data_IF_538197040246
#
_entry.id   IF_538197040246
#
_cell.length_a   1.000
_cell.length_b   1.000
_cell.length_c   1.000
_cell.angle_alpha   90.00
_cell.angle_beta   90.00
_cell.angle_gamma   90.00
#
_symmetry.space_group_name_H-M   'P 1'
#
loop_
_entity.id
_entity.type
_entity.pdbx_description
1 polymer ?
#
# COMPACT_ATOMS: atom_id res chain seq x y z
N UNK A 1 11.31 -5.15 6.20
CA UNK A 1 12.10 -4.48 5.70
C UNK A 1 12.83 -3.45 6.45
N UNK A 2 13.98 -3.62 6.24
CA UNK A 2 15.10 -2.37 7.07
C UNK A 2 15.18 -1.40 6.10
N UNK A 3 15.53 -0.01 5.93
CA UNK A 3 15.98 0.91 5.72
C UNK A 3 17.45 0.67 5.81
N UNK A 4 17.86 0.39 4.02
CA UNK A 4 19.25 0.56 3.30
C UNK A 4 20.94 1.44 4.76
N UNK A 5 19.65 2.77 4.92
CA UNK A 5 20.53 3.77 5.67
C UNK A 5 19.72 4.90 6.40
N UNK A 6 20.28 5.45 7.02
CA UNK A 6 19.25 6.31 7.99
C UNK A 6 18.44 7.09 7.03
N UNK A 7 17.17 7.50 7.35
CA UNK A 7 16.73 8.43 6.31
C UNK A 7 16.79 10.07 6.69
N UNK A 8 16.94 10.72 5.93
CA UNK A 8 17.33 11.90 6.11
C UNK A 8 15.45 12.66 6.32
N UNK A 9 15.98 13.65 7.14
CA UNK A 9 15.00 14.58 7.78
C UNK A 9 14.58 16.14 7.10
N UNK A 10 13.56 16.53 7.10
CA UNK A 10 13.09 17.80 6.68
C UNK A 10 11.94 18.39 6.89
N UNK A 11 11.42 19.29 6.53
CA UNK A 11 10.18 19.82 6.17
C UNK A 11 9.50 19.85 4.74
N UNK A 12 8.37 19.53 4.81
CA UNK A 12 7.60 19.94 3.53
C UNK A 12 7.41 21.18 3.27
N UNK A 13 8.04 21.56 2.29
CA UNK A 13 7.66 22.96 1.34
C UNK A 13 5.91 22.84 0.52
N UNK A 14 6.12 21.89 -0.68
CA UNK A 14 5.09 21.64 -1.27
C UNK A 14 4.95 20.69 -2.27
N UNK A 15 3.61 19.76 -2.30
CA UNK A 15 4.12 18.59 -3.71
C UNK A 15 3.71 19.39 -4.54
N UNK A 16 4.07 19.05 -5.68
CA UNK A 16 3.51 19.41 -6.94
C UNK A 16 3.97 18.59 -7.99
N UNK A 17 3.48 18.65 -9.28
CA UNK A 17 3.35 17.67 -10.36
C UNK A 17 3.33 16.31 -10.15
N UNK A 18 2.54 15.78 -9.72
CA UNK A 18 2.18 14.74 -8.91
C UNK A 18 4.13 13.85 -8.32
N UNK A 19 5.33 14.01 -9.27
CA UNK A 19 5.75 13.30 -8.25
C UNK A 19 7.12 14.18 -8.26
N UNK A 20 7.02 15.48 -8.01
CA UNK A 20 8.06 15.86 -7.00
C UNK A 20 7.81 16.84 -5.79
N UNK A 21 8.77 16.78 -4.68
CA UNK A 21 8.41 17.77 -3.45
C UNK A 21 9.61 18.82 -3.27
N UNK A 22 9.57 20.02 -3.14
CA UNK A 22 10.50 20.22 -2.14
C UNK A 22 10.36 20.40 -1.10
N UNK A 23 11.57 20.31 -0.27
CA UNK A 23 12.13 19.82 1.24
C UNK A 23 13.01 20.86 1.97
N UNK A 24 12.87 21.52 3.05
CA UNK A 24 13.63 22.57 3.58
C UNK A 24 14.52 21.12 4.47
N UNK A 25 15.49 20.80 4.66
CA UNK A 25 16.23 19.73 5.63
C UNK A 25 16.36 20.52 6.90
N UNK A 26 16.78 19.35 7.77
CA UNK A 26 17.64 20.33 9.33
C UNK A 26 18.81 20.71 9.03
N UNK A 27 19.75 20.50 7.75
CA UNK A 27 20.57 21.43 7.77
C UNK A 27 20.56 22.71 7.09
N UNK A 28 19.10 22.95 6.96
CA UNK A 28 18.56 24.64 6.25
C UNK A 28 18.88 24.45 4.69
N UNK A 29 19.22 23.52 4.32
CA UNK A 29 19.17 23.31 2.79
C UNK A 29 17.83 23.17 1.76
N UNK A 30 17.40 23.60 0.91
CA UNK A 30 16.40 23.48 0.34
C UNK A 30 16.89 22.42 -0.70
N UNK A 31 16.12 21.22 -1.19
CA UNK A 31 16.11 20.30 -1.82
C UNK A 31 14.86 19.98 -3.16
N UNK A 32 14.78 19.69 -3.92
CA UNK A 32 13.84 18.82 -4.70
C UNK A 32 13.82 17.37 -4.64
N UNK A 33 13.02 16.95 -4.02
CA UNK A 33 12.94 15.15 -4.04
C UNK A 33 11.84 14.33 -4.91
N UNK A 34 12.23 13.05 -5.24
CA UNK A 34 11.30 12.46 -6.00
C UNK A 34 10.06 11.99 -4.75
N UNK A 35 8.75 12.64 -5.26
CA UNK A 35 7.49 12.03 -4.59
C UNK A 35 7.11 10.55 -5.33
N UNK A 36 7.51 9.48 -4.62
CA UNK A 36 7.14 8.17 -5.51
C UNK A 36 5.71 7.53 -5.54
N UNK A 37 4.92 8.68 -4.95
CA UNK A 37 3.34 8.64 -4.96
C UNK A 37 2.59 9.05 -6.39
N UNK A 38 2.03 8.66 -7.05
CA UNK A 38 0.76 9.78 -8.17
C UNK A 38 -0.55 9.61 -7.60
N UNK A 39 -0.85 9.36 -6.66
CA UNK A 39 -2.35 9.64 -5.99
C UNK A 39 -2.59 10.72 -5.32
N UNK A 40 -3.74 10.69 -4.89
CA UNK A 40 -4.25 12.32 -4.30
C UNK A 40 -2.93 12.61 -2.79
N UNK A 41 -2.99 11.39 -1.93
CA UNK A 41 -1.99 11.90 -1.04
C UNK A 41 -2.72 12.62 -0.29
N UNK A 42 -3.76 12.00 -0.14
CA UNK A 42 -4.96 13.15 0.85
C UNK A 42 -4.45 12.90 2.13
N UNK A 43 -4.26 14.31 3.63
CA UNK A 43 -3.88 13.94 4.57
C UNK A 43 -2.48 13.52 4.54
N UNK A 44 -1.19 13.39 3.59
CA UNK A 44 0.19 13.33 3.35
C UNK A 44 1.08 13.82 3.22
N UNK A 45 0.05 15.00 2.44
CA UNK A 45 1.06 16.30 1.86
C UNK A 45 0.84 18.04 2.29
N UNK A 46 0.42 17.76 3.74
CA UNK A 46 0.85 19.08 4.51
C UNK A 46 1.50 19.62 4.25
N UNK A 47 1.82 20.99 3.74
CA UNK A 47 3.03 22.17 3.93
C UNK A 47 3.20 21.93 5.31
N UNK A 48 4.68 22.11 5.87
CA UNK A 48 5.56 21.87 7.04
C UNK A 48 5.35 20.48 7.77
N UNK A 49 4.85 19.80 7.39
CA UNK A 49 5.06 18.26 7.55
C UNK A 49 6.27 17.64 7.65
N UNK A 50 6.42 17.04 8.94
CA UNK A 50 8.19 16.41 8.87
C UNK A 50 7.82 15.01 7.43
N UNK A 51 9.20 15.37 7.00
CA UNK A 51 9.48 14.13 6.08
C UNK A 51 10.27 13.34 6.04
N UNK A 52 10.56 12.34 5.68
CA UNK A 52 12.02 11.49 5.99
C UNK A 52 12.29 10.97 4.31
N UNK A 53 13.26 10.83 3.75
CA UNK A 53 13.82 10.79 2.85
C UNK A 53 15.01 9.83 2.55
N UNK A 54 14.62 8.84 1.54
CA UNK A 54 16.11 7.95 1.09
C UNK A 54 16.88 8.80 0.23
N UNK A 55 18.31 8.26 0.34
CA UNK A 55 18.89 8.74 -0.57
C UNK A 55 19.62 7.28 -1.77
N UNK A 56 18.96 8.22 -2.98
CA UNK A 56 19.05 6.65 -3.97
C UNK A 56 20.55 6.08 -4.07
N UNK A 57 21.90 7.19 -3.97
CA UNK A 57 23.19 7.03 -4.34
C UNK A 57 23.25 6.61 -5.77
N UNK A 58 22.32 7.14 -6.95
CA UNK A 58 22.47 7.00 -8.03
C UNK A 58 22.62 7.98 -8.64
N UNK A 59 24.24 8.37 -9.28
CA UNK A 59 24.35 9.57 -9.81
C UNK A 59 23.39 9.74 -11.02
N UNK A 60 23.16 9.04 -11.91
CA UNK A 60 22.82 9.08 -12.47
C UNK A 60 20.87 9.95 -12.63
N UNK A 61 20.72 9.54 -11.37
CA UNK A 61 18.75 10.15 -11.05
C UNK A 61 19.20 11.49 -10.65
N UNK A 62 17.84 12.67 -11.70
CA UNK A 62 18.03 14.31 -11.32
C UNK A 62 18.36 14.67 -9.51
N UNK A 63 17.44 13.87 -9.73
CA UNK A 63 16.64 13.84 -7.68
C UNK A 63 17.35 12.63 -7.03
N UNK A 64 18.14 13.28 -6.30
CA UNK A 64 18.95 12.37 -5.30
C UNK A 64 18.66 11.46 -4.22
N UNK A 65 17.39 12.24 -3.82
CA UNK A 65 16.22 11.91 -2.93
C UNK A 65 14.97 11.14 -3.31
N UNK A 66 14.53 10.21 -2.54
CA UNK A 66 13.03 9.62 -2.93
C UNK A 66 12.14 10.17 -1.04
N UNK A 67 10.99 10.72 -1.78
CA UNK A 67 10.25 10.72 -0.23
C UNK A 67 9.59 9.68 0.51
N UNK A 68 10.50 9.31 1.81
CA UNK A 68 9.76 7.68 1.59
C UNK A 68 8.18 7.77 2.64
N UNK A 69 8.80 8.89 3.99
CA UNK A 69 7.65 9.21 5.07
C UNK A 69 7.48 10.47 5.06
N UNK A 70 6.25 10.67 5.89
CA UNK A 70 5.47 11.77 6.42
C UNK A 70 5.20 11.27 7.52
N UNK A 71 5.15 12.60 8.41
CA UNK A 71 4.33 12.58 10.19
C UNK A 71 2.68 13.10 9.57
N UNK A 72 2.25 12.13 10.44
CA UNK A 72 0.70 12.43 10.13
C UNK A 72 0.47 13.98 11.67
N UNK A 73 -0.95 14.12 11.59
CA UNK A 73 -0.97 15.38 12.22
C UNK A 73 -1.29 14.89 13.56
N UNK A 74 -2.13 13.42 14.04
CA UNK A 74 -1.25 12.85 15.02
C UNK A 74 -0.71 12.39 15.41
N UNK A 75 0.84 12.35 14.60
CA UNK A 75 2.00 11.94 15.36
C UNK A 75 2.36 10.81 14.90
N UNK A 76 1.22 10.06 14.11
CA UNK A 76 1.97 8.81 13.71
C UNK A 76 2.96 9.10 12.21
N UNK A 77 3.49 7.59 11.83
CA UNK A 77 4.04 7.79 10.40
C UNK A 77 3.08 7.41 9.74
N UNK A 78 3.53 7.76 8.30
CA UNK A 78 2.96 7.40 7.12
C UNK A 78 4.29 6.68 5.94
N UNK A 79 4.04 5.81 5.28
CA UNK A 79 4.42 6.04 3.97
C UNK A 79 4.22 5.74 2.89
N UNK A 80 4.24 6.95 2.43
CA UNK A 80 3.55 7.54 1.32
C UNK A 80 4.17 7.06 -0.20
N UNK A 81 5.20 5.94 -0.25
CA UNK A 81 5.59 5.41 -1.26
C UNK A 81 4.76 3.79 -1.79
N UNK A 82 4.18 4.00 -2.42
CA UNK A 82 3.22 3.16 -2.76
C UNK A 82 3.39 1.74 -2.85
N UNK A 83 4.23 1.69 -3.70
CA UNK A 83 5.20 0.38 -4.36
C UNK A 83 5.82 -0.14 -2.89
N UNK A 84 6.26 0.34 -1.99
CA UNK A 84 6.28 -0.59 -0.49
C UNK A 84 5.79 -1.65 -0.24
N UNK A 85 4.29 -1.52 -0.73
CA UNK A 85 3.12 -2.10 -0.08
C UNK A 85 3.50 -3.69 -0.90
N UNK A 86 3.67 -3.85 -1.58
CA UNK A 86 4.24 -4.66 -3.01
C UNK A 86 5.65 -5.70 -1.62
N UNK A 87 6.31 -5.12 -1.69
CA UNK A 87 7.61 -5.29 -1.12
C UNK A 87 7.40 -6.21 0.54
N UNK A 88 6.60 -5.31 1.44
CA UNK A 88 5.98 -5.47 2.69
C UNK A 88 5.26 -6.66 2.67
N UNK A 89 4.06 -7.03 1.74
CA UNK A 89 3.68 -8.08 1.66
C UNK A 89 4.31 -9.04 1.16
N UNK A 90 4.97 -9.01 0.55
CA UNK A 90 6.19 -10.24 -0.65
C UNK A 90 6.92 -10.58 1.06
N UNK A 91 7.42 -9.78 1.37
CA UNK A 91 8.46 -10.54 3.16
C UNK A 91 7.13 -11.40 4.15
N UNK A 92 6.07 -10.32 4.23
CA UNK A 92 5.36 -10.93 5.27
C UNK A 92 4.42 -12.52 4.84
N UNK A 93 4.61 -12.93 3.36
CA UNK A 93 4.33 -13.67 2.71
C UNK A 93 5.79 -14.89 3.11
N UNK A 94 7.08 -14.26 2.61
CA UNK A 94 7.70 -15.53 2.95
C UNK A 94 8.30 -15.67 4.06
N UNK A 95 7.58 -14.96 5.47
CA UNK A 95 7.90 -15.25 6.36
C UNK A 95 6.77 -15.44 7.28
N UNK A 96 5.75 -16.14 6.75
CA UNK A 96 4.36 -16.08 7.26
C UNK A 96 3.64 -15.85 8.42
N UNK A 97 3.76 -14.73 8.17
CA UNK A 97 3.34 -13.62 8.69
C UNK A 97 1.68 -13.26 8.64
N UNK A 98 0.96 -13.20 7.46
CA UNK A 98 0.12 -13.59 6.54
C UNK A 98 -0.77 -14.85 7.17
N UNK A 99 -1.53 -14.97 8.40
CA UNK A 99 -1.64 -16.11 8.99
C UNK A 99 -2.61 -16.64 7.82
N UNK A 100 -3.74 -16.23 7.28
CA UNK A 100 -4.40 -16.68 6.12
C UNK A 100 -4.23 -17.60 5.08
N UNK A 101 -2.80 -16.83 4.91
CA UNK A 101 -2.03 -17.69 3.57
C UNK A 101 -0.60 -17.98 4.18
N UNK A 102 -0.08 -18.68 5.59
CA UNK A 102 0.57 -19.20 5.87
C UNK A 102 1.15 -20.89 5.19
N UNK A 103 -0.30 -21.18 4.77
CA UNK A 103 -0.08 -22.82 4.10
C UNK A 103 0.75 -23.09 3.16
N UNK A 104 0.65 -22.01 2.45
CA UNK A 104 1.23 -21.95 0.45
C UNK A 104 2.74 -22.03 1.02
N UNK A 105 3.55 -22.42 0.41
CA UNK A 105 5.06 -22.63 0.01
C UNK A 105 5.28 -22.00 -0.74
N UNK A 106 4.75 -21.74 -2.15
CA UNK A 106 5.33 -21.05 -3.11
C UNK A 106 4.86 -19.38 -3.28
N UNK A 107 5.54 -18.80 -3.56
CA UNK A 107 5.10 -17.23 -3.90
C UNK A 107 5.66 -16.81 -5.54
N UNK A 108 5.03 -16.61 -6.32
CA UNK A 108 5.29 -15.94 -7.97
C UNK A 108 4.31 -14.35 -7.66
N UNK A 109 5.48 -13.28 -7.24
CA UNK A 109 5.29 -12.42 -7.22
C UNK A 109 4.92 -11.95 -9.20
N UNK A 110 3.90 -10.84 -9.45
CA UNK A 110 4.00 -9.90 -10.86
C UNK A 110 3.63 -10.67 -12.15
N UNK A 111 2.86 -11.84 -11.61
CA UNK A 111 1.84 -12.97 -12.50
C UNK A 111 1.11 -12.58 -13.12
N UNK A 112 1.66 -12.97 -14.63
CA UNK A 112 0.53 -12.62 -15.70
C UNK A 112 -0.79 -12.83 -16.09
N UNK A 113 -1.72 -12.73 -15.97
CA UNK A 113 -3.15 -12.91 -16.01
C UNK A 113 -3.25 -12.95 -17.47
N UNK A 114 -4.64 -13.96 -17.65
CA UNK A 114 -5.03 -14.77 -18.95
C UNK A 114 -5.81 -12.57 -19.77
N UNK A 115 -5.92 -12.35 -18.89
CA UNK A 115 -6.37 -10.51 -19.71
C UNK A 115 -5.25 -10.06 -20.27
N UNK A 116 -4.11 -10.08 -20.23
CA UNK A 116 -2.61 -9.63 -20.33
C UNK A 116 -2.29 -8.45 -18.84
N UNK A 117 -3.52 -8.43 -18.05
CA UNK A 117 -2.68 -7.58 -16.69
C UNK A 117 -1.68 -8.52 -16.09
N UNK A 118 -1.28 -8.34 -14.68
CA UNK A 118 -0.74 -8.61 -13.66
C UNK A 118 -1.18 -8.92 -12.23
N UNK A 119 -1.61 -9.75 -11.89
CA UNK A 119 -1.79 -10.17 -10.61
C UNK A 119 -0.59 -9.80 -9.78
N UNK A 120 -0.38 -9.00 -7.99
CA UNK A 120 0.68 -8.71 -7.68
C UNK A 120 1.39 -10.00 -7.03
N UNK A 121 0.74 -10.96 -6.52
CA UNK A 121 0.94 -12.61 -6.06
C UNK A 121 0.42 -13.23 -6.40
N UNK A 122 0.40 -14.80 -6.90
CA UNK A 122 -0.01 -15.89 -6.79
C UNK A 122 0.71 -16.78 -6.21
N UNK A 123 0.18 -17.58 -5.28
CA UNK A 123 0.63 -18.60 -4.27
C UNK A 123 0.15 -19.91 -4.40
N UNK A 124 1.03 -21.57 -4.22
CA UNK A 124 1.05 -22.23 -4.88
C UNK A 124 1.18 -23.29 -3.94
N UNK A 125 1.20 -24.72 -3.87
CA UNK A 125 1.86 -25.64 -2.83
C UNK A 125 1.21 -25.38 -1.44
N UNK A 126 -0.05 -25.45 -1.22
CA UNK A 126 -0.59 -25.38 0.29
C UNK A 126 -0.54 -26.44 0.81
N UNK A 127 -0.24 -26.54 1.83
CA UNK A 127 0.03 -27.65 3.10
C UNK A 127 -1.47 -28.28 3.24
N UNK A 128 -2.57 -27.12 3.06
CA UNK A 128 -3.58 -27.70 3.60
C UNK A 128 -4.43 -28.16 2.13
N UNK A 129 -4.26 -28.51 1.46
CA UNK A 129 -4.78 -29.02 0.14
C UNK A 129 -5.65 -27.81 -0.20
N UNK A 130 -5.54 -26.51 -0.12
CA UNK A 130 -6.29 -25.33 -0.47
C UNK A 130 -6.08 -24.40 -2.19
N UNK A 131 -6.97 -24.51 -2.97
CA UNK A 131 -6.50 -23.73 -4.24
C UNK A 131 -5.56 -23.21 -4.36
N UNK A 132 -4.99 -22.89 -5.38
CA UNK A 132 -3.90 -21.99 -5.99
C UNK A 132 -4.73 -20.40 -5.20
N UNK A 133 -3.59 -19.57 -4.78
CA UNK A 133 -4.71 -17.90 -4.47
C UNK A 133 -3.88 -16.93 -5.42
N UNK A 134 -4.54 -15.94 -5.63
CA UNK A 134 -4.10 -14.82 -6.03
C UNK A 134 -4.02 -13.92 -5.15
N UNK A 135 -3.31 -12.85 -5.32
CA UNK A 135 -3.58 -12.05 -3.98
C UNK A 135 -3.16 -10.27 -4.85
N UNK A 136 -4.22 -9.37 -4.63
CA UNK A 136 -3.97 -8.10 -4.97
C UNK A 136 -3.80 -7.43 -3.97
N UNK A 137 -3.05 -6.65 -3.88
CA UNK A 137 -2.55 -5.79 -2.57
C UNK A 137 -2.76 -4.48 -3.26
N UNK A 138 -3.73 -3.25 -2.09
CA UNK A 138 -3.89 -2.05 -2.04
C UNK A 138 -3.42 -1.25 -1.17
N UNK A 139 -2.29 -0.32 -1.44
CA UNK A 139 -1.62 0.64 -0.31
C UNK A 139 -3.12 1.41 0.41
N UNK A 140 -2.65 1.77 1.48
CA UNK A 140 -4.20 2.50 2.16
C UNK A 140 -3.31 3.59 3.07
N UNK A 141 -3.65 4.98 2.64
CA UNK A 141 -2.73 5.77 3.56
C UNK A 141 -4.13 6.74 3.85
N UNK A 142 -4.66 6.86 3.37
CA UNK A 142 -6.50 8.24 3.69
C UNK A 142 -6.93 7.54 5.21
N UNK A 143 -6.57 8.22 5.70
CA UNK A 143 -7.36 8.31 6.81
C UNK A 143 -8.58 9.21 6.99
N UNK A 144 -9.33 9.17 7.94
CA UNK A 144 -10.79 9.29 7.91
C UNK A 144 -11.55 9.54 9.31
N UNK A 145 -10.06 9.83 10.17
CA UNK A 145 -10.70 9.58 12.02
C UNK A 145 -11.03 8.63 12.30
N UNK A 146 -10.47 9.17 13.30
CA UNK A 146 -11.30 7.69 14.79
C UNK A 146 -10.43 6.15 14.45
N UNK A 147 -9.11 6.34 13.86
CA UNK A 147 -8.57 5.65 13.29
C UNK A 147 -9.32 4.62 12.15
N UNK A 148 -10.24 5.16 11.55
CA UNK A 148 -10.92 4.82 10.14
C UNK A 148 -9.78 4.63 8.82
N UNK A 149 -9.23 3.79 8.12
CA UNK A 149 -8.64 4.55 6.45
C UNK A 149 -9.89 3.90 5.45
N UNK A 150 -9.55 4.39 4.51
CA UNK A 150 -10.44 3.98 3.24
C UNK A 150 -9.76 4.09 2.45
N UNK A 151 -10.29 3.11 0.95
CA UNK A 151 -9.63 2.82 -0.01
C UNK A 151 -10.70 2.77 -1.19
N UNK A 152 -10.81 3.70 -2.40
CA UNK A 152 -9.22 4.84 -2.85
C UNK A 152 -9.75 6.30 -2.35
N UNK A 153 -8.54 6.61 -2.53
CA UNK A 153 -8.20 8.40 -2.16
C UNK A 153 -8.47 9.23 -3.25
N UNK A 154 -8.74 8.70 -4.10
CA UNK A 154 -9.73 9.28 -5.66
C UNK A 154 -10.24 8.44 -6.41
N UNK A 155 -11.46 8.57 -7.27
CA UNK A 155 -11.48 7.81 -8.23
C UNK A 155 -10.84 7.29 -9.09
N UNK A 156 -11.08 5.28 -9.56
CA UNK A 156 -10.13 4.80 -10.23
C UNK A 156 -10.82 3.97 -10.39
N UNK A 157 -10.79 3.92 -12.22
CA UNK A 157 -11.06 3.20 -13.22
C UNK A 157 -10.52 2.08 -13.54
N UNK A 158 -8.71 2.16 -12.60
CA UNK A 158 -8.03 0.69 -12.89
C UNK A 158 -8.67 0.14 -11.33
N UNK A 159 -8.71 0.64 -10.31
CA UNK A 159 -9.10 -0.44 -9.69
C UNK A 159 -10.75 -0.68 -9.59
N UNK A 160 -11.83 -0.48 -10.00
CA UNK A 160 -12.97 -1.27 -10.53
C UNK A 160 -12.53 -2.21 -11.42
N UNK A 161 -11.47 -1.98 -12.61
CA UNK A 161 -11.10 -3.00 -13.32
C UNK A 161 -10.68 -4.12 -12.72
N UNK A 162 -10.02 -4.27 -11.88
CA UNK A 162 -9.22 -5.04 -10.31
C UNK A 162 -10.30 -6.14 -10.39
N UNK A 163 -11.01 -5.30 -9.70
CA UNK A 163 -12.36 -6.56 -8.67
C UNK A 163 -13.02 -6.72 -10.14
N UNK A 164 -13.36 -6.60 -11.11
CA UNK A 164 -14.04 -8.09 -12.33
C UNK A 164 -12.79 -8.96 -12.44
N UNK A 165 -11.36 -8.49 -12.81
CA UNK A 165 -10.16 -9.41 -12.98
C UNK A 165 -10.66 -10.24 -11.81
N UNK A 166 -10.41 -10.27 -10.90
CA UNK A 166 -10.56 -11.06 -9.26
C UNK A 166 -11.91 -11.76 -9.15
N UNK A 167 -12.70 -11.27 -9.57
CA UNK A 167 -14.16 -12.11 -9.74
C UNK A 167 -14.28 -12.76 -10.84
N UNK A 168 -13.64 -12.99 -11.67
CA UNK A 168 -13.54 -13.52 -12.97
C UNK A 168 -12.17 -15.17 -12.34
N UNK A 169 -11.08 -15.10 -11.63
CA UNK A 169 -10.21 -15.56 -11.49
C UNK A 169 -11.01 -16.41 -10.28
N UNK A 170 -12.04 -16.30 -9.60
CA UNK A 170 -12.77 -16.89 -8.16
C UNK A 170 -13.60 -17.62 -9.26
N UNK A 171 -14.29 -17.11 -10.33
CA UNK A 171 -15.35 -18.20 -11.12
C UNK A 171 -14.42 -19.13 -11.53
N UNK A 172 -13.36 -18.94 -12.16
CA UNK A 172 -12.75 -20.04 -12.04
C UNK A 172 -11.63 -21.13 -11.48
N UNK A 173 -12.07 -21.09 -10.36
CA UNK A 173 -12.09 -21.94 -9.08
C UNK A 173 -11.23 -21.68 -8.22
N UNK A 174 -10.16 -20.70 -8.59
CA UNK A 174 -9.09 -20.36 -7.62
C UNK A 174 -9.41 -19.44 -6.31
N UNK A 175 -8.59 -19.39 -5.39
CA UNK A 175 -8.79 -18.91 -4.18
C UNK A 175 -8.42 -16.74 -4.44
N UNK A 176 -9.23 -16.47 -4.14
CA UNK A 176 -8.86 -14.86 -4.30
C UNK A 176 -8.49 -13.88 -2.95
N UNK A 177 -7.55 -13.01 -2.82
CA UNK A 177 -7.48 -12.13 -1.53
C UNK A 177 -7.52 -10.93 -2.22
N UNK A 178 -8.03 -9.83 -1.76
CA UNK A 178 -7.75 -8.45 -1.40
C UNK A 178 -6.88 -8.30 -0.62
N UNK A 179 -5.66 -7.80 -0.52
CA UNK A 179 -5.05 -6.84 0.89
C UNK A 179 -4.82 -5.79 1.07
N UNK A 180 -5.55 -5.05 1.81
CA UNK A 180 -5.09 -3.66 1.98
C UNK A 180 -3.97 -3.59 2.73
N UNK A 181 -2.45 -2.99 2.71
CA UNK A 181 -1.62 -2.97 2.88
C UNK A 181 -1.72 -1.43 3.48
N UNK A 182 -1.84 -1.60 5.06
CA UNK A 182 -1.95 0.19 5.31
C UNK A 182 -0.96 0.22 5.81
N UNK A 183 -0.57 2.13 5.26
CA UNK A 183 0.88 2.36 5.39
C UNK A 183 0.58 3.69 6.26
N UNK A 184 -0.13 3.50 7.10
CA UNK A 184 -0.17 4.78 7.97
C UNK A 184 -0.70 4.01 9.89
N UNK A 185 0.03 4.98 10.55
CA UNK A 185 0.04 4.20 12.06
C UNK A 185 -1.16 4.40 12.80
N UNK A 186 -1.72 5.33 12.28
CA UNK A 186 -2.94 5.93 13.53
C UNK A 186 -4.25 4.90 12.92
N UNK A 187 -4.16 4.62 11.32
CA UNK A 187 -5.25 3.52 10.67
C UNK A 187 -5.88 2.75 11.91
N UNK A 188 -6.73 1.89 12.02
CA UNK A 188 -6.68 0.92 13.22
C UNK A 188 -8.05 -0.03 12.72
N UNK A 189 -9.03 0.07 11.12
CA UNK A 189 -10.01 -0.05 10.29
C UNK A 189 -10.07 0.02 9.51
N UNK A 190 -10.11 -0.47 8.25
CA UNK A 190 -10.32 -0.40 6.47
C UNK A 190 -11.51 -0.68 6.15
N UNK A 191 -12.07 0.43 5.38
CA UNK A 191 -13.22 0.48 4.53
C UNK A 191 -13.41 0.99 3.12
N UNK A 192 -14.14 0.26 1.92
CA UNK A 192 -14.09 0.97 1.07
C UNK A 192 -14.38 2.36 1.34
N UNK A 193 -14.02 3.58 0.16
CA UNK A 193 -14.40 5.09 0.80
C UNK A 193 -15.43 5.12 -0.57
N UNK A 194 -16.84 4.90 -0.06
CA UNK A 194 -18.09 5.10 -0.77
C UNK A 194 -18.46 6.20 -1.25
N UNK A 195 -17.73 7.42 -0.16
CA UNK A 195 -17.91 8.66 -0.52
C UNK A 195 -17.32 9.48 -1.90
N UNK A 196 -16.22 8.70 -2.24
CA UNK A 196 -14.77 8.98 -2.86
C UNK A 196 -15.01 8.27 -4.12
N UNK A 197 -14.92 6.90 -4.43
CA UNK A 197 -15.81 5.96 -5.53
C UNK A 197 -16.90 4.68 -5.28
N UNK A 198 -18.06 5.54 -5.19
CA UNK A 198 -19.19 4.56 -4.98
C UNK A 198 -19.23 3.47 -5.46
N UNK A 199 -18.78 3.93 -6.80
CA UNK A 199 -18.61 2.27 -8.11
C UNK A 199 -18.05 0.88 -7.42
N UNK A 200 -16.60 1.62 -6.90
CA UNK A 200 -15.77 0.78 -6.27
C UNK A 200 -16.11 -0.09 -4.86
N UNK A 201 -17.08 0.93 -4.28
CA UNK A 201 -17.11 0.39 -3.12
C UNK A 201 -18.79 -0.67 -3.43
N UNK A 202 -19.51 -0.23 -4.06
CA UNK A 202 -20.72 -1.53 -4.90
C UNK A 202 -19.67 -2.32 -5.43
N UNK A 203 -18.66 -2.04 -6.11
CA UNK A 203 -18.38 -3.62 -7.08
C UNK A 203 -17.71 -4.57 -5.34
N UNK A 204 -16.57 -3.69 -4.91
CA UNK A 204 -15.91 -4.70 -3.92
C UNK A 204 -16.98 -5.19 -3.09
N UNK A 205 -18.35 -4.65 -2.11
CA UNK A 205 -19.39 -5.58 -1.88
C UNK A 205 -20.12 -6.54 -2.30
N UNK A 206 -20.12 -6.28 -3.61
CA UNK A 206 -21.04 -7.67 -4.62
C UNK A 206 -19.67 -8.23 -4.56
N UNK A 207 -18.15 -8.24 -4.65
CA UNK A 207 -17.15 -9.16 -4.83
C UNK A 207 -17.04 -10.29 -3.45
N UNK A 208 -16.83 -9.40 -2.73
CA UNK A 208 -17.42 -9.85 -1.02
C UNK A 208 -18.42 -10.90 -0.97
N UNK A 209 -19.68 -10.69 -1.64
CA UNK A 209 -20.78 -11.44 -1.43
C UNK A 209 -20.63 -12.98 -2.50
N UNK A 210 -20.15 -12.81 -3.33
CA UNK A 210 -19.58 -13.93 -4.12
C UNK A 210 -18.05 -14.63 -3.70
N UNK A 211 -17.96 -14.10 -2.28
CA UNK A 211 -16.20 -14.86 -1.50
C UNK A 211 -15.18 -14.27 -1.95
N UNK A 212 -15.20 -13.24 -2.68
CA UNK A 212 -13.77 -12.54 -2.32
C UNK A 212 -13.49 -12.27 -0.93
N UNK A 213 -12.37 -12.93 -1.05
CA UNK A 213 -11.57 -12.36 0.77
C UNK A 213 -10.74 -11.29 0.38
N UNK A 214 -11.26 -10.76 1.97
CA UNK A 214 -10.68 -9.65 2.09
C UNK A 214 -10.10 -8.98 3.62
N UNK A 215 -8.52 -8.96 3.12
CA UNK A 215 -8.05 -9.29 4.51
C UNK A 215 -7.25 -7.21 4.58
N UNK A 216 -7.31 -6.87 5.94
CA UNK A 216 -6.00 -5.97 6.24
C UNK A 216 -4.85 -6.02 6.83
N UNK A 217 -3.69 -5.49 6.77
CA UNK A 217 -2.76 -5.60 7.81
C UNK A 217 -2.10 -4.44 7.51
N UNK A 218 -2.04 -4.08 8.97
CA UNK A 218 -1.23 -2.78 9.71
C UNK A 218 0.26 -2.86 9.50
N UNK A 219 1.13 -2.04 8.98
CA UNK A 219 2.90 -1.60 8.61
C UNK A 219 2.89 -1.12 10.17
N UNK A 220 3.82 -1.48 11.19
CA UNK A 220 5.05 -0.87 12.04
C UNK A 220 5.38 -0.32 11.19
N UNK A 221 5.72 0.95 11.35
CA UNK A 221 6.35 2.10 10.88
C UNK A 221 7.56 2.75 11.78
N UNK A 222 8.84 2.88 11.33
CA UNK A 222 10.21 3.62 12.47
C UNK A 222 11.28 4.16 10.98
N UNK A 223 11.62 5.30 11.43
CA UNK A 223 13.10 5.49 10.64
C UNK A 223 14.13 3.90 10.31
N UNK A 224 14.15 3.08 11.18
CA UNK A 224 14.24 1.39 10.95
C UNK A 224 14.18 1.14 10.03
N UNK A 225 12.85 0.37 9.93
CA UNK A 225 12.07 -0.11 9.49
C UNK A 225 10.83 -0.28 9.36
N UNK A 226 10.28 -1.10 8.06
CA UNK A 226 9.08 -1.07 7.95
C UNK A 226 8.51 -2.65 8.00
N UNK A 227 7.41 -3.11 8.55
CA UNK A 227 7.12 -4.25 8.72
C UNK A 227 5.76 -4.49 8.86
N UNK A 228 4.66 -5.25 7.90
CA UNK A 228 3.78 -5.48 7.77
C UNK A 228 3.23 -6.66 9.04
N UNK A 229 2.33 -5.88 9.80
CA UNK A 229 2.72 -6.75 11.32
C UNK A 229 1.05 -7.28 11.55
N UNK A 230 0.30 -6.27 11.83
CA UNK A 230 -0.99 -6.76 12.84
C UNK A 230 -2.42 -6.26 12.01
N UNK A 231 -2.55 -7.45 11.63
CA UNK A 231 -4.39 -8.06 11.13
C UNK A 231 -5.37 -7.00 11.79
N UNK A 232 -5.80 -6.00 10.80
CA UNK A 232 -6.84 -4.90 11.66
C UNK A 232 -8.25 -5.55 10.80
N UNK A 233 -9.20 -5.12 11.11
CA UNK A 233 -10.40 -5.39 10.65
C UNK A 233 -10.75 -4.61 9.30
N UNK A 234 -11.55 -5.05 8.49
CA UNK A 234 -12.06 -4.99 7.17
C UNK A 234 -13.53 -4.60 7.56
N UNK A 235 -14.33 -3.20 7.05
CA UNK A 235 -15.83 -3.20 7.13
C UNK A 235 -15.86 -2.98 5.44
N UNK A 236 -16.90 -3.79 4.90
CA UNK A 236 -17.04 -3.52 3.22
C UNK A 236 -18.93 -4.03 3.52
#
# INVERSE_FOLDING_TARGET
MKWPENLQRGRLLKRYKRFLADVLLESGEEITVHCPNTGAMTGCALPDSRVWLLNNHNPKRKYAYTWELVESELGGMICIHSARANALVNEALATSRIAPLASYAECQAEKRLASGSRIDFFLTDSREAEPDCYVEVKSVTLHCGDGLGAFPDAVSARALKHIDELLQLKRDGARVVLLFAVLHEDIRRVRPASEIDPRYAQALKNAVNEGLEVLAYKAQISEKELVLADRIPVVV
#
